data_IF_780860727014
#
_entry.id   IF_780860727014
#
_cell.length_a   1.000
_cell.length_b   1.000
_cell.length_c   1.000
_cell.angle_alpha   90.00
_cell.angle_beta   90.00
_cell.angle_gamma   90.00
#
_symmetry.space_group_name_H-M   'P 1'
#
loop_
_entity.id
_entity.type
_entity.pdbx_description
1 polymer ?
#
# COMPACT_ATOMS: atom_id res chain seq x y z
N UNK A 1 -1.57 17.78 -21.57
CA UNK A 1 -1.37 15.73 -21.02
C UNK A 1 -1.71 15.38 -21.83
N UNK A 2 -0.14 15.34 -23.04
CA UNK A 2 0.15 14.61 -24.11
C UNK A 2 0.75 12.95 -23.85
N UNK A 3 0.08 12.09 -24.10
CA UNK A 3 0.73 10.83 -24.88
C UNK A 3 2.03 9.80 -24.06
N UNK A 4 1.32 9.65 -22.90
CA UNK A 4 2.14 8.46 -22.21
C UNK A 4 1.24 7.31 -22.56
N UNK A 5 0.20 7.06 -22.67
CA UNK A 5 -0.43 6.15 -23.34
C UNK A 5 -0.25 4.74 -24.80
N UNK A 6 0.59 5.99 -25.14
CA UNK A 6 1.14 5.12 -26.38
C UNK A 6 2.74 4.30 -25.80
N UNK A 7 3.02 4.56 -25.14
CA UNK A 7 4.92 3.87 -24.72
C UNK A 7 3.96 2.79 -23.99
N UNK A 8 5.22 1.46 -24.29
CA UNK A 8 5.08 0.48 -23.49
C UNK A 8 5.19 0.61 -21.90
N UNK A 9 4.60 -0.02 -21.71
CA UNK A 9 4.77 -0.22 -19.57
C UNK A 9 6.30 0.25 -19.14
N UNK A 10 7.41 -0.64 -19.90
CA UNK A 10 8.83 -0.63 -19.26
C UNK A 10 9.16 0.93 -20.04
N UNK A 11 9.07 0.66 -20.53
CA UNK A 11 9.56 2.59 -21.78
C UNK A 11 8.97 3.57 -20.75
N UNK A 12 7.46 3.64 -20.36
CA UNK A 12 6.91 4.74 -19.51
C UNK A 12 7.36 4.95 -17.96
N UNK A 13 7.66 3.68 -17.43
CA UNK A 13 8.32 3.51 -15.61
C UNK A 13 9.67 4.14 -16.03
N UNK A 14 10.38 3.49 -16.71
CA UNK A 14 11.91 3.78 -17.28
C UNK A 14 12.13 5.23 -17.30
N UNK A 15 10.77 6.08 -18.08
CA UNK A 15 11.18 7.69 -18.49
C UNK A 15 10.69 8.33 -17.15
N UNK A 16 9.82 7.92 -16.25
CA UNK A 16 9.28 8.67 -15.03
C UNK A 16 10.87 8.64 -14.14
N UNK A 17 10.85 7.13 -13.55
CA UNK A 17 12.13 6.94 -13.07
C UNK A 17 13.54 8.16 -13.36
N UNK A 18 13.73 8.02 -14.86
CA UNK A 18 15.06 8.98 -14.95
C UNK A 18 14.51 10.46 -14.50
N UNK A 19 13.30 10.67 -14.68
CA UNK A 19 13.26 12.14 -14.99
C UNK A 19 12.89 12.64 -13.21
N UNK A 20 12.44 11.98 -12.09
CA UNK A 20 12.78 11.64 -10.93
C UNK A 20 14.03 11.80 -10.85
N UNK A 21 15.21 10.78 -10.87
CA UNK A 21 16.45 11.03 -10.49
C UNK A 21 17.33 11.88 -11.13
N UNK A 22 17.01 12.60 -12.38
CA UNK A 22 17.39 13.53 -12.66
C UNK A 22 17.24 15.15 -11.44
N UNK A 23 16.04 15.19 -11.31
CA UNK A 23 15.23 16.73 -10.41
C UNK A 23 15.98 16.27 -8.46
N UNK A 24 16.03 14.98 -8.53
CA UNK A 24 16.95 14.56 -7.12
C UNK A 24 18.35 15.35 -7.05
N UNK A 25 19.20 14.44 -8.46
CA UNK A 25 20.42 14.88 -8.36
C UNK A 25 20.76 16.27 -8.78
N UNK A 26 19.70 17.05 -10.03
CA UNK A 26 20.55 18.29 -10.66
C UNK A 26 19.81 19.12 -10.34
N UNK A 27 18.02 18.63 -10.46
CA UNK A 27 17.57 20.08 -9.85
C UNK A 27 17.82 20.73 -8.85
N UNK A 28 17.13 22.20 -8.44
CA UNK A 28 17.21 23.28 -7.63
C UNK A 28 16.10 23.79 -6.37
N UNK A 29 15.35 22.80 -7.15
CA UNK A 29 14.09 22.49 -5.57
C UNK A 29 14.44 21.83 -4.41
N UNK A 30 13.92 22.66 -3.37
CA UNK A 30 14.23 21.84 -1.75
C UNK A 30 13.95 20.66 -2.04
N UNK A 31 12.61 19.96 -2.58
CA UNK A 31 11.94 18.97 -2.51
C UNK A 31 11.20 18.44 -4.06
N UNK A 32 11.39 17.34 -4.34
CA UNK A 32 10.97 16.14 -5.28
C UNK A 32 9.64 15.49 -4.69
N UNK A 33 8.49 15.79 -4.86
CA UNK A 33 7.98 14.68 -5.04
C UNK A 33 7.35 13.79 -5.72
N UNK A 34 7.01 12.34 -5.11
CA UNK A 34 6.58 11.35 -6.15
C UNK A 34 5.53 10.58 -5.89
N UNK A 35 4.26 10.39 -6.33
CA UNK A 35 2.77 10.13 -6.56
C UNK A 35 3.19 8.03 -6.77
N UNK A 36 3.57 7.22 -5.90
CA UNK A 36 3.65 5.97 -6.43
C UNK A 36 2.64 5.24 -6.16
N UNK A 37 1.17 4.70 -7.01
CA UNK A 37 0.61 4.34 -6.34
C UNK A 37 0.77 2.37 -6.42
N UNK A 38 -0.25 1.83 -6.11
CA UNK A 38 0.32 -0.09 -5.46
C UNK A 38 1.19 -0.97 -6.65
N UNK A 39 1.79 -1.01 -6.05
CA UNK A 39 3.02 -2.15 -6.64
C UNK A 39 3.80 -1.06 -8.20
N UNK A 40 3.85 0.00 -8.12
CA UNK A 40 4.63 0.69 -9.03
C UNK A 40 6.28 0.58 -8.68
N UNK A 41 6.76 0.42 -7.90
CA UNK A 41 8.48 0.17 -7.47
C UNK A 41 8.57 1.40 -6.43
N UNK A 42 8.06 1.57 -6.03
CA UNK A 42 8.49 2.76 -4.63
C UNK A 42 9.71 2.24 -4.39
N UNK A 43 9.71 1.07 -3.60
CA UNK A 43 11.12 0.97 -2.51
C UNK A 43 12.52 0.97 -3.69
N UNK A 44 11.87 0.23 -4.89
CA UNK A 44 12.71 0.24 -6.37
C UNK A 44 13.36 1.60 -6.27
N UNK A 45 12.42 2.65 -6.43
CA UNK A 45 13.07 4.06 -6.70
C UNK A 45 13.87 4.36 -5.49
N UNK A 46 13.19 4.10 -4.30
CA UNK A 46 14.27 4.59 -3.24
C UNK A 46 15.89 4.16 -3.24
N UNK A 47 15.88 2.72 -3.16
CA UNK A 47 16.92 1.83 -3.56
C UNK A 47 17.96 2.80 -4.61
N UNK A 48 17.76 2.92 -5.66
CA UNK A 48 18.03 3.20 -6.65
C UNK A 48 18.34 4.71 -6.59
N UNK A 49 17.86 5.75 -6.53
CA UNK A 49 18.17 7.22 -6.05
C UNK A 49 19.15 7.35 -4.65
N UNK A 50 19.04 6.34 -3.64
CA UNK A 50 19.92 6.23 -2.37
C UNK A 50 21.46 5.50 -3.16
N UNK A 51 21.27 5.03 -3.85
CA UNK A 51 23.08 4.33 -5.04
C UNK A 51 22.77 5.79 -5.86
N UNK A 52 22.37 6.14 -6.43
CA UNK A 52 22.80 7.31 -7.72
C UNK A 52 23.68 8.39 -6.58
N UNK A 53 22.66 8.72 -5.68
CA UNK A 53 23.18 10.16 -4.86
C UNK A 53 24.39 9.29 -4.09
N UNK A 54 24.90 8.28 -3.61
CA UNK A 54 25.89 8.00 -2.71
C UNK A 54 27.08 7.76 -3.89
N UNK A 55 26.63 7.23 -5.33
CA UNK A 55 27.56 7.34 -6.30
C UNK A 55 28.48 8.08 -6.63
N UNK A 56 27.35 9.56 -6.49
CA UNK A 56 27.57 10.87 -6.88
C UNK A 56 28.63 11.74 -5.64
N UNK A 57 28.59 10.68 -4.51
CA UNK A 57 29.56 11.24 -3.59
C UNK A 57 28.70 12.52 -2.88
N UNK A 58 27.26 12.13 -2.60
CA UNK A 58 26.34 12.99 -1.90
C UNK A 58 25.66 12.26 -0.62
N UNK A 59 26.50 12.41 0.24
CA UNK A 59 25.85 11.80 1.49
C UNK A 59 24.27 12.00 1.69
N UNK A 60 23.77 10.77 2.43
CA UNK A 60 22.25 11.15 2.66
C UNK A 60 21.53 10.24 3.64
N UNK A 61 20.46 10.84 4.00
CA UNK A 61 19.45 10.18 5.13
C UNK A 61 18.35 9.82 4.54
N UNK A 62 17.66 8.33 4.96
CA UNK A 62 16.73 7.92 4.87
C UNK A 62 15.80 7.98 5.65
N UNK A 63 14.61 8.23 5.78
CA UNK A 63 13.98 8.14 6.87
C UNK A 63 12.00 7.31 6.30
N UNK A 64 12.36 6.28 7.39
CA UNK A 64 11.02 5.35 6.99
C UNK A 64 10.03 5.55 8.44
N UNK A 65 8.78 4.90 8.34
CA UNK A 65 7.80 4.99 8.92
C UNK A 65 7.91 4.05 10.11
N UNK A 66 8.58 2.72 10.17
CA UNK A 66 8.45 1.57 10.96
C UNK A 66 10.29 1.08 10.67
N UNK A 67 10.25 0.50 11.61
CA UNK A 67 11.78 -0.50 11.66
C UNK A 67 11.80 -1.26 10.84
N UNK A 68 10.34 -2.11 10.25
CA UNK A 68 10.44 -3.31 9.91
C UNK A 68 11.10 -3.05 7.98
N UNK A 69 10.37 -1.33 7.56
CA UNK A 69 10.61 -0.47 6.66
C UNK A 69 12.03 -0.43 6.26
N UNK A 70 12.97 0.46 7.36
CA UNK A 70 13.94 0.27 7.33
C UNK A 70 15.17 -0.71 7.26
N UNK A 71 14.26 -1.56 7.62
CA UNK A 71 15.13 -3.14 7.52
C UNK A 71 15.30 -3.67 6.25
N UNK A 72 14.08 -3.53 5.64
CA UNK A 72 14.07 -3.96 4.34
C UNK A 72 15.07 -3.26 3.43
N UNK A 73 14.66 -2.01 3.54
CA UNK A 73 15.36 -1.05 2.91
C UNK A 73 17.07 -1.42 3.02
N UNK A 74 18.11 -1.16 4.06
CA UNK A 74 19.12 -1.55 4.56
C UNK A 74 19.56 -2.77 3.51
N UNK A 75 18.33 -3.81 4.02
CA UNK A 75 18.96 -5.15 3.48
C UNK A 75 18.79 -4.64 1.83
N UNK A 76 17.95 -4.56 1.17
CA UNK A 76 18.05 -4.10 -0.59
C UNK A 76 19.01 -3.45 -0.73
N UNK A 77 19.40 -2.39 0.05
CA UNK A 77 20.93 -1.62 -0.46
C UNK A 77 21.94 -2.16 -0.41
N UNK A 78 22.13 -2.97 0.71
CA UNK A 78 23.54 -3.81 1.03
C UNK A 78 23.35 -4.79 0.09
N UNK A 79 22.56 -5.66 -0.59
CA UNK A 79 22.70 -6.31 -1.32
C UNK A 79 22.65 -5.93 -3.04
N UNK A 80 21.94 -5.01 -3.21
CA UNK A 80 22.04 -4.13 -4.91
C UNK A 80 23.90 -3.73 -4.90
N UNK A 81 24.35 -3.05 -3.54
CA UNK A 81 25.70 -2.77 -3.32
C UNK A 81 26.56 -3.36 -2.42
N UNK A 82 27.06 -4.36 -2.79
CA UNK A 82 28.05 -4.84 -1.34
C UNK A 82 29.11 -4.13 -0.58
N UNK A 83 29.62 -2.81 -1.60
CA UNK A 83 30.70 -2.63 -1.71
C UNK A 83 30.51 -0.80 -0.92
N UNK A 84 29.15 -0.66 -0.85
CA UNK A 84 28.45 0.69 -0.20
C UNK A 84 28.46 0.26 1.38
N UNK A 85 29.13 1.46 2.29
CA UNK A 85 28.65 0.91 3.41
C UNK A 85 27.55 1.75 3.76
N UNK A 86 26.59 0.94 4.31
CA UNK A 86 25.11 1.32 4.82
C UNK A 86 24.96 1.72 6.67
N UNK A 87 24.26 2.71 7.05
CA UNK A 87 24.33 2.81 8.44
C UNK A 87 22.66 2.51 8.66
N UNK A 88 22.41 1.45 9.76
CA UNK A 88 21.16 1.49 10.74
C UNK A 88 21.39 2.23 11.62
N UNK A 89 20.12 3.66 11.89
CA UNK A 89 20.22 4.04 13.14
C UNK A 89 19.32 3.66 13.79
N UNK A 90 19.31 2.85 15.02
CA UNK A 90 18.45 2.25 15.84
C UNK A 90 18.04 3.25 17.00
N UNK A 91 16.70 2.55 17.65
CA UNK A 91 16.69 3.04 19.66
C UNK A 91 17.35 2.01 19.98
N UNK A 92 17.63 2.44 21.38
CA UNK A 92 18.56 1.41 22.38
C UNK A 92 17.61 0.37 22.63
N UNK A 93 16.16 -0.09 22.31
CA UNK A 93 15.15 -1.12 22.98
C UNK A 93 15.60 -2.03 21.78
N UNK A 94 15.50 -3.56 22.59
CA UNK A 94 16.34 -4.49 22.17
C UNK A 94 15.86 -5.42 20.98
N UNK A 95 14.66 -5.15 20.80
CA UNK A 95 13.78 -5.13 19.43
C UNK A 95 13.30 -4.07 18.38
N UNK A 96 15.01 -3.35 18.47
CA UNK A 96 14.32 -2.22 17.26
C UNK A 96 15.01 -2.49 16.23
N UNK A 97 15.47 -3.11 15.66
CA UNK A 97 15.66 -3.53 14.20
C UNK A 97 16.17 -4.83 14.02
N UNK A 98 16.10 -5.67 13.39
CA UNK A 98 16.61 -6.93 12.41
C UNK A 98 17.91 -7.26 12.94
N UNK A 99 18.04 -8.65 14.15
CA UNK A 99 19.84 -8.96 13.77
C UNK A 99 20.16 -9.53 13.51
N UNK A 100 19.59 -10.00 12.12
CA UNK A 100 20.25 -10.10 10.79
C UNK A 100 21.55 -9.47 9.98
N UNK A 101 20.67 -8.03 10.57
CA UNK A 101 21.39 -6.86 9.63
C UNK A 101 22.96 -6.95 10.45
N UNK A 102 23.31 -7.39 11.50
CA UNK A 102 24.86 -7.33 12.04
C UNK A 102 25.45 -8.55 11.27
N UNK A 103 25.35 -9.51 10.81
CA UNK A 103 25.69 -10.34 9.66
C UNK A 103 26.28 -9.99 8.72
N UNK A 104 25.68 -8.29 7.84
CA UNK A 104 26.22 -8.14 6.77
C UNK A 104 27.21 -7.45 7.04
N UNK A 105 28.65 -7.59 5.94
CA UNK A 105 30.18 -7.01 6.06
C UNK A 105 29.78 -5.47 5.57
N UNK A 106 29.17 -5.43 5.05
CA UNK A 106 28.74 -3.41 4.39
C UNK A 106 27.76 -2.95 5.45
N UNK A 107 27.08 -2.95 6.27
CA UNK A 107 26.18 -2.88 7.01
C UNK A 107 26.71 -2.46 8.76
N UNK A 108 26.45 -0.98 9.38
CA UNK A 108 26.97 -1.04 10.32
C UNK A 108 25.43 -0.21 11.13
N UNK A 109 25.29 -1.27 12.17
CA UNK A 109 24.39 -0.40 13.27
C UNK A 109 24.90 0.25 14.83
N UNK A 110 23.78 1.16 14.59
CA UNK A 110 24.11 2.03 15.75
C UNK A 110 23.18 2.61 16.49
N UNK A 111 23.01 3.02 17.78
CA UNK A 111 21.70 3.91 18.52
C UNK A 111 22.46 4.99 18.53
N UNK A 112 23.29 5.22 18.60
CA UNK A 112 23.82 6.53 18.45
C UNK A 112 24.44 7.27 16.75
N UNK A 113 23.80 8.55 16.46
CA UNK A 113 24.07 8.98 15.60
C UNK A 113 25.76 9.24 14.50
N UNK A 114 26.23 9.43 15.99
CA UNK A 114 28.05 9.96 15.33
C UNK A 114 28.74 8.72 15.12
N UNK A 115 28.46 7.43 15.36
CA UNK A 115 28.96 6.66 14.95
C UNK A 115 28.79 6.07 13.70
N UNK A 116 27.55 6.26 13.04
CA UNK A 116 27.38 6.39 11.57
C UNK A 116 27.78 7.48 11.00
N UNK A 117 28.47 8.51 11.56
CA UNK A 117 28.99 9.54 11.02
C UNK A 117 29.72 9.51 9.79
N UNK A 118 29.85 10.16 8.48
CA UNK A 118 31.01 9.89 7.59
C UNK A 118 30.02 8.50 6.65
N UNK A 119 29.69 7.43 6.80
CA UNK A 119 28.81 6.73 5.93
C UNK A 119 28.07 7.56 4.92
N UNK A 120 28.16 7.18 3.50
CA UNK A 120 27.66 7.88 2.91
C UNK A 120 25.92 7.11 2.79
N UNK A 121 25.27 6.65 3.21
CA UNK A 121 23.98 6.33 3.65
C UNK A 121 23.50 5.85 5.26
N UNK A 122 22.77 6.42 5.52
CA UNK A 122 22.15 6.19 6.71
C UNK A 122 20.68 6.41 6.76
N UNK A 123 19.97 5.17 7.41
CA UNK A 123 18.46 4.74 7.39
C UNK A 123 18.22 4.72 9.25
N UNK A 124 16.72 5.13 9.05
CA UNK A 124 16.47 5.35 10.37
C UNK A 124 15.07 5.45 10.65
N UNK A 125 14.23 5.32 11.65
CA UNK A 125 12.75 5.70 11.27
C UNK A 125 12.53 7.56 11.68
N UNK A 126 11.33 7.61 11.05
CA UNK A 126 11.11 9.31 11.80
C UNK A 126 11.47 9.56 13.05
N UNK A 127 10.58 8.78 13.96
CA UNK A 127 10.84 9.12 15.21
C UNK A 127 11.80 8.72 15.53
N UNK A 128 13.00 8.01 15.22
CA UNK A 128 14.34 8.01 15.92
C UNK A 128 14.80 8.97 15.52
N UNK A 129 14.79 9.99 13.90
CA UNK A 129 15.53 11.05 13.38
C UNK A 129 15.37 12.00 14.40
N UNK A 130 14.03 12.06 14.75
CA UNK A 130 13.46 13.02 15.74
C UNK A 130 13.76 13.82 17.05
N UNK A 131 14.65 12.76 17.23
CA UNK A 131 15.77 12.84 18.69
C UNK A 131 17.14 12.83 17.76
N UNK A 132 17.88 13.35 16.59
CA UNK A 132 19.01 13.40 16.58
C UNK A 132 19.51 14.68 16.58
N UNK A 133 20.77 15.32 17.05
CA UNK A 133 20.87 16.35 16.63
C UNK A 133 22.38 16.42 16.04
N UNK A 134 22.00 17.50 14.87
CA UNK A 134 23.65 17.40 13.76
C UNK A 134 23.91 18.92 13.86
N UNK A 135 25.15 18.62 13.49
CA UNK A 135 26.11 19.97 13.36
C UNK A 135 26.07 20.18 12.19
N UNK A 136 25.88 19.88 11.29
CA UNK A 136 25.50 20.15 9.67
C UNK A 136 24.56 19.12 8.89
N UNK A 137 23.44 19.89 8.59
CA UNK A 137 22.62 18.88 7.82
C UNK A 137 23.07 18.50 6.59
N UNK A 138 22.09 17.14 6.30
CA UNK A 138 22.56 16.11 5.37
C UNK A 138 22.40 16.73 4.12
N UNK A 139 23.19 16.75 3.23
CA UNK A 139 22.68 17.31 1.87
C UNK A 139 21.72 16.94 0.85
N UNK A 140 21.46 15.23 1.06
CA UNK A 140 20.04 15.07 0.72
C UNK A 140 19.50 14.11 1.81
N UNK A 141 18.00 13.99 1.86
CA UNK A 141 17.14 12.95 2.38
C UNK A 141 16.13 12.47 1.35
N UNK A 142 16.21 10.84 1.80
CA UNK A 142 14.79 10.43 0.76
C UNK A 142 13.62 10.04 2.60
N UNK A 143 12.65 10.53 1.73
CA UNK A 143 11.66 10.16 2.65
C UNK A 143 10.38 9.40 2.22
N UNK A 144 10.73 7.77 2.69
CA UNK A 144 9.83 6.72 2.29
C UNK A 144 8.40 6.53 2.97
N UNK A 145 7.42 6.71 2.40
CA UNK A 145 5.87 6.11 2.59
C UNK A 145 5.49 7.90 3.34
N UNK A 146 5.97 8.98 2.35
CA UNK A 146 6.01 10.50 3.00
C UNK A 146 4.35 10.56 3.04
N UNK A 147 3.51 9.92 2.00
CA UNK A 147 2.09 10.56 2.79
C UNK A 147 1.89 9.83 4.14
N UNK A 148 2.40 8.57 4.37
CA UNK A 148 1.61 8.37 5.56
C UNK A 148 2.53 9.10 7.04
N UNK A 149 3.35 9.96 6.35
CA UNK A 149 4.60 11.03 7.43
C UNK A 149 2.93 11.66 8.20
N UNK A 150 3.24 12.18 9.23
CA UNK A 150 2.55 13.05 9.37
C UNK A 150 2.91 14.67 9.45
N UNK A 151 2.49 15.73 9.49
CA UNK A 151 3.25 16.86 8.97
C UNK A 151 4.10 17.19 10.15
N UNK A 152 3.51 17.04 11.80
CA UNK A 152 4.75 17.24 12.66
C UNK A 152 5.64 16.78 12.79
N UNK A 153 5.60 15.68 12.50
CA UNK A 153 6.91 14.50 11.97
C UNK A 153 8.04 15.04 11.10
N UNK A 154 7.49 15.71 10.08
CA UNK A 154 8.03 15.97 8.60
C UNK A 154 9.16 17.28 9.49
N UNK A 155 7.91 18.05 10.05
CA UNK A 155 8.99 18.92 10.82
C UNK A 155 9.67 18.74 11.94
N UNK A 156 9.68 18.04 12.66
CA UNK A 156 10.71 17.52 13.59
C UNK A 156 12.23 17.09 13.29
N UNK A 157 12.07 16.66 11.89
CA UNK A 157 13.04 15.77 10.85
C UNK A 157 13.14 16.83 9.92
N UNK A 158 12.97 18.33 9.51
CA UNK A 158 12.86 18.85 8.16
C UNK A 158 14.34 19.87 8.45
N UNK A 159 14.82 19.83 9.91
CA UNK A 159 15.83 20.32 10.01
C UNK A 159 17.55 19.91 9.72
N UNK A 160 17.32 18.34 9.86
CA UNK A 160 17.95 17.54 9.45
C UNK A 160 19.25 17.63 8.10
N UNK A 161 18.18 17.98 7.13
CA UNK A 161 18.93 18.02 5.60
C UNK A 161 18.48 19.05 5.00
N UNK A 162 18.52 19.56 3.51
CA UNK A 162 18.79 20.43 2.97
C UNK A 162 17.80 20.39 1.73
N UNK A 163 17.60 19.20 1.11
CA UNK A 163 17.04 19.07 0.14
C UNK A 163 16.52 17.32 0.27
N UNK A 164 15.45 16.88 -0.57
CA UNK A 164 14.40 15.79 0.15
C UNK A 164 13.70 15.44 -1.34
N UNK A 165 13.72 13.99 -1.10
CA UNK A 165 13.32 12.87 -2.47
C UNK A 165 12.09 12.54 -1.25
N UNK A 166 10.68 12.88 -1.68
CA UNK A 166 9.46 12.56 -0.98
C UNK A 166 8.69 11.27 -1.69
N UNK A 167 8.89 10.17 -1.57
CA UNK A 167 8.48 8.69 -2.03
C UNK A 167 7.17 8.53 -1.19
N UNK A 168 5.92 7.80 -1.76
CA UNK A 168 4.62 7.53 -1.33
C UNK A 168 3.80 7.48 -2.02
N UNK A 169 2.47 6.78 -1.30
CA UNK A 169 1.27 6.40 -2.22
C UNK A 169 0.08 7.05 -1.70
N UNK A 170 -0.26 8.29 -2.75
CA UNK A 170 -1.46 8.93 -2.40
C UNK A 170 -2.75 8.37 -1.76
N UNK A 171 -2.77 7.21 -2.57
CA UNK A 171 -4.45 6.42 -2.70
C UNK A 171 -4.38 5.78 -1.33
N UNK A 172 -3.18 5.18 -0.49
CA UNK A 172 -3.14 4.42 0.62
C UNK A 172 -3.53 5.36 1.86
N UNK A 173 -3.77 4.99 3.51
CA UNK A 173 -4.26 5.09 4.56
C UNK A 173 -3.41 6.40 4.76
N UNK A 174 -4.54 7.15 5.53
CA UNK A 174 -3.99 8.61 6.02
C UNK A 174 -3.15 8.49 7.22
N UNK A 175 -2.05 9.54 7.86
CA UNK A 175 -1.36 9.15 8.85
C UNK A 175 -1.65 8.75 10.10
N UNK A 176 -1.61 7.77 10.67
CA UNK A 176 -2.10 7.38 11.77
C UNK A 176 -2.14 8.54 13.28
N UNK A 177 -3.45 8.99 13.80
CA UNK A 177 -3.46 10.01 14.56
C UNK A 177 -3.74 9.24 16.02
N UNK A 178 -3.32 9.65 17.15
CA UNK A 178 -3.64 8.82 18.40
C UNK A 178 -4.46 10.14 18.89
N UNK A 179 -4.83 11.32 18.60
CA UNK A 179 -4.91 11.79 19.69
C UNK A 179 -6.08 12.89 18.59
N UNK A 180 -7.46 12.94 18.94
CA UNK A 180 -8.45 13.34 17.91
C UNK A 180 -8.18 14.68 16.86
N UNK A 181 -8.33 14.61 15.80
CA UNK A 181 -7.38 15.75 14.88
C UNK A 181 -8.77 16.92 14.94
N UNK A 182 -9.57 16.62 15.92
CA UNK A 182 -10.94 17.92 15.65
C UNK A 182 -10.10 18.83 16.33
N UNK A 183 -10.05 19.41 17.12
CA UNK A 183 -9.04 20.74 17.39
C UNK A 183 -8.60 21.23 16.64
N UNK A 184 -7.99 20.94 15.15
CA UNK A 184 -6.81 21.14 14.45
C UNK A 184 -8.13 21.62 12.90
N UNK A 185 -9.40 20.90 12.78
CA UNK A 185 -9.98 21.09 12.07
C UNK A 185 -10.40 22.71 11.61
N UNK A 186 -10.02 23.18 10.00
CA UNK A 186 -10.24 24.56 9.55
C UNK A 186 -8.98 25.39 9.92
N UNK A 187 -7.84 24.69 10.72
CA UNK A 187 -6.75 25.56 11.19
C UNK A 187 -5.66 25.68 9.82
N UNK A 188 -4.81 26.76 9.66
CA UNK A 188 -4.05 26.46 8.34
C UNK A 188 -2.77 25.53 8.66
N UNK A 189 -2.69 25.15 9.42
CA UNK A 189 -2.22 23.84 9.79
C UNK A 189 -2.30 22.97 11.13
N UNK A 190 -2.45 22.10 10.22
CA UNK A 190 -2.82 20.56 11.01
C UNK A 190 -1.56 19.35 11.46
N UNK A 191 -1.37 19.58 12.34
CA UNK A 191 -0.33 18.28 12.64
C UNK A 191 -0.20 16.91 12.31
N UNK A 192 -1.58 16.51 12.50
CA UNK A 192 -2.00 15.19 11.88
C UNK A 192 -1.73 14.91 10.58
N UNK A 193 -2.22 16.13 9.72
CA UNK A 193 -2.41 15.90 8.24
C UNK A 193 -1.13 15.62 7.88
N UNK A 194 -1.45 14.95 6.14
CA UNK A 194 0.07 14.30 5.65
C UNK A 194 0.92 15.08 5.39
N UNK A 195 2.02 14.88 5.98
CA UNK A 195 3.12 15.48 5.65
C UNK A 195 3.33 15.97 4.12
N UNK A 196 3.22 14.97 2.69
CA UNK A 196 3.34 15.70 1.68
C UNK A 196 2.00 16.49 0.95
N UNK A 197 0.76 16.44 1.29
CA UNK A 197 -0.30 16.86 1.52
C UNK A 197 0.25 18.68 2.07
N UNK A 198 0.57 19.01 3.48
CA UNK A 198 0.78 20.41 4.10
C UNK A 198 2.15 20.61 3.11
N UNK A 199 3.17 20.10 2.66
CA UNK A 199 4.46 20.40 2.08
C UNK A 199 3.92 21.08 0.61
N UNK A 200 2.75 20.44 0.07
CA UNK A 200 2.34 20.87 -1.61
C UNK A 200 1.48 21.63 -1.12
N UNK A 201 0.71 21.77 -0.14
CA UNK A 201 -0.33 23.37 0.55
C UNK A 201 0.51 24.44 0.02
N UNK A 202 1.70 24.41 0.67
CA UNK A 202 2.99 25.69 0.97
C UNK A 202 3.62 25.93 0.25
N UNK A 203 4.05 24.72 -0.82
CA UNK A 203 4.96 24.91 -1.69
C UNK A 203 4.44 24.46 -3.43
N UNK A 204 3.37 24.64 -3.97
CA UNK A 204 2.91 24.47 -4.98
C UNK A 204 4.09 23.99 -6.45
N UNK A 205 5.34 24.85 -6.04
CA UNK A 205 5.94 25.06 -7.13
C UNK A 205 7.07 23.69 -7.55
N UNK A 206 6.75 23.14 -5.99
CA UNK A 206 7.47 21.83 -6.63
C UNK A 206 7.56 20.72 -7.27
N UNK A 207 8.87 20.28 -8.07
CA UNK A 207 8.65 19.30 -8.35
C UNK A 207 7.84 17.99 -8.28
N UNK A 208 6.37 17.71 -9.29
CA UNK A 208 6.14 16.49 -8.52
C UNK A 208 5.89 15.46 -9.80
N UNK A 209 6.04 14.19 -9.64
CA UNK A 209 6.41 13.21 -10.58
C UNK A 209 4.95 12.38 -9.98
N UNK A 210 5.22 11.26 -11.09
CA UNK A 210 4.20 9.80 -10.43
C UNK A 210 4.88 8.74 -11.44
N UNK A 211 4.70 7.48 -10.62
CA UNK A 211 4.76 6.09 -11.45
C UNK A 211 3.42 6.01 -12.04
N UNK A 212 3.81 5.51 -13.09
CA UNK A 212 2.40 5.55 -14.38
C UNK A 212 2.33 3.97 -13.94
N UNK A 213 2.91 2.75 -13.90
CA UNK A 213 3.06 1.68 -14.30
C UNK A 213 2.92 0.94 -12.54
N UNK A 214 1.53 -0.01 -12.36
CA UNK A 214 1.51 -1.31 -11.71
C UNK A 214 1.88 -2.19 -12.16
N UNK A 215 2.96 -2.74 -11.45
CA UNK A 215 3.61 -4.18 -11.84
C UNK A 215 2.84 -5.38 -10.68
N UNK A 216 2.15 -4.67 -9.81
CA UNK A 216 1.58 -6.04 -8.49
C UNK A 216 0.19 -6.30 -9.34
N UNK A 217 -0.60 -4.76 -9.90
CA UNK A 217 -2.06 -5.44 -10.12
C UNK A 217 -1.75 -5.66 -11.79
N UNK A 218 -2.69 -6.93 -12.04
CA UNK A 218 -2.90 -7.52 -13.56
C UNK A 218 -3.32 -6.46 -13.92
N UNK A 219 -3.48 -6.33 -15.33
CA UNK A 219 -4.49 -6.28 -16.35
C UNK A 219 -6.04 -5.56 -16.10
N UNK A 220 -6.41 -6.75 -15.76
CA UNK A 220 -7.81 -6.69 -15.25
C UNK A 220 -8.14 -6.10 -14.03
N UNK A 221 -7.57 -5.87 -12.77
CA UNK A 221 -7.83 -5.30 -11.86
C UNK A 221 -7.20 -3.63 -11.83
N UNK A 222 -6.19 -3.76 -12.40
CA UNK A 222 -5.42 -2.14 -12.62
C UNK A 222 -6.53 -1.10 -13.36
N UNK A 223 -7.11 -1.08 -14.00
CA UNK A 223 -8.18 -0.09 -14.68
C UNK A 223 -9.37 0.58 -13.15
N UNK A 224 -9.97 -0.58 -12.62
CA UNK A 224 -10.87 -0.43 -11.10
C UNK A 224 -10.20 0.38 -10.46
N UNK A 225 -8.79 -0.07 -9.92
CA UNK A 225 -8.43 0.30 -8.71
C UNK A 225 -7.60 2.13 -9.39
N UNK A 226 -7.24 2.18 -10.00
CA UNK A 226 -6.67 2.98 -10.97
C UNK A 226 -7.74 4.41 -11.09
N UNK A 227 -9.05 4.05 -11.22
CA UNK A 227 -10.44 4.75 -11.74
C UNK A 227 -11.00 4.95 -10.11
N UNK A 228 -11.40 4.03 -9.22
CA UNK A 228 -11.74 4.52 -7.77
C UNK A 228 -10.92 5.32 -6.82
N UNK A 229 -9.48 5.29 -7.12
CA UNK A 229 -9.13 5.39 -6.14
C UNK A 229 -7.53 6.64 -6.43
N UNK A 230 -7.33 6.76 -7.84
CA UNK A 230 -6.16 7.45 -8.44
C UNK A 230 -6.82 8.38 -9.61
N UNK A 231 -7.78 8.97 -9.54
CA UNK A 231 -8.25 9.56 -10.47
C UNK A 231 -7.61 10.39 -11.23
N UNK A 232 -7.04 11.24 -9.83
CA UNK A 232 -6.11 12.35 -10.52
C UNK A 232 -4.39 12.30 -10.64
N UNK A 233 -3.89 11.05 -10.07
CA UNK A 233 -2.56 10.01 -10.36
C UNK A 233 -3.00 8.41 -11.33
N UNK A 234 -3.48 8.97 -12.36
CA UNK A 234 -3.73 7.52 -12.84
C UNK A 234 -2.75 6.76 -13.11
N UNK A 235 -2.72 5.57 -13.25
CA UNK A 235 -1.80 4.34 -13.66
C UNK A 235 -2.31 3.21 -14.00
N UNK A 236 -1.68 2.05 -15.04
CA UNK A 236 -1.83 1.09 -15.77
C UNK A 236 -0.57 -0.02 -15.33
N UNK A 237 -1.44 -1.42 -15.49
CA UNK A 237 -0.70 -2.82 -15.70
C UNK A 237 0.72 -2.27 -15.90
N UNK A 238 1.45 -3.07 -15.26
CA UNK A 238 2.65 -3.20 -16.28
C UNK A 238 2.50 -5.17 -17.38
N UNK A 239 1.72 -5.73 -17.06
CA UNK A 239 1.08 -6.88 -17.64
C UNK A 239 -0.07 -6.73 -18.56
N UNK A 240 0.18 -7.52 -19.23
CA UNK A 240 -0.53 -7.79 -20.68
C UNK A 240 -2.17 -8.74 -19.96
N UNK A 241 -2.92 -8.72 -20.78
CA UNK A 241 -4.41 -9.48 -20.58
C UNK A 241 -4.12 -11.05 -20.83
N UNK A 242 -4.27 -11.44 -19.85
CA UNK A 242 -3.90 -12.95 -19.64
C UNK A 242 -2.79 -13.83 -19.55
N UNK A 243 -1.94 -12.66 -18.94
CA UNK A 243 -0.13 -13.11 -18.83
C UNK A 243 0.20 -13.66 -17.33
N UNK A 244 -0.99 -13.16 -16.71
CA UNK A 244 -1.36 -13.90 -15.14
C UNK A 244 -2.54 -14.51 -15.27
N UNK A 245 -2.71 -15.61 -14.65
CA UNK A 245 -3.96 -16.86 -15.02
C UNK A 245 -3.50 -17.77 -13.55
N UNK A 246 -4.90 -17.98 -13.12
CA UNK A 246 -5.50 -18.48 -12.19
C UNK A 246 -6.13 -20.17 -12.85
N UNK A 247 -5.47 -21.45 -12.57
CA UNK A 247 -5.82 -22.57 -12.65
C UNK A 247 -6.62 -23.60 -11.51
N UNK A 248 -7.03 -24.39 -11.86
CA UNK A 248 -7.54 -25.47 -10.80
C UNK A 248 -7.06 -26.90 -11.01
N UNK A 249 -6.99 -27.44 -10.03
CA UNK A 249 -6.89 -29.26 -10.59
C UNK A 249 -7.68 -29.82 -10.17
N UNK A 250 -8.97 -29.34 -9.48
CA UNK A 250 -9.97 -29.93 -9.33
C UNK A 250 -10.95 -29.51 -9.62
N UNK A 251 -12.06 -29.67 -10.48
CA UNK A 251 -13.67 -28.70 -11.07
C UNK A 251 -14.22 -28.14 -10.02
N UNK A 252 -14.71 -27.21 -10.39
CA UNK A 252 -15.80 -26.08 -10.01
C UNK A 252 -17.23 -27.74 -9.26
N UNK A 253 -17.82 -27.20 -7.92
CA UNK A 253 -18.52 -27.89 -7.76
C UNK A 253 -19.58 -27.55 -7.83
N UNK A 254 -19.49 -26.00 -8.28
CA UNK A 254 -20.72 -25.24 -8.37
C UNK A 254 -21.40 -24.40 -7.27
N UNK A 255 -20.77 -24.66 -6.21
CA UNK A 255 -21.36 -24.00 -4.57
C UNK A 255 -20.76 -22.71 -5.18
N UNK A 256 -21.41 -21.66 -4.18
CA UNK A 256 -21.12 -20.21 -4.19
C UNK A 256 -19.45 -20.07 -4.12
N UNK A 257 -18.71 -20.59 -3.06
CA UNK A 257 -17.36 -20.39 -3.20
C UNK A 257 -16.67 -20.65 -4.31
N UNK A 258 -17.34 -21.63 -5.03
CA UNK A 258 -16.71 -22.33 -6.47
C UNK A 258 -16.80 -21.27 -7.63
N UNK A 259 -18.30 -21.01 -7.38
CA UNK A 259 -18.64 -19.87 -8.47
C UNK A 259 -17.56 -18.35 -8.32
N UNK A 260 -17.66 -17.97 -7.19
CA UNK A 260 -16.88 -16.61 -6.84
C UNK A 260 -15.58 -17.03 -7.46
N UNK A 261 -14.68 -18.16 -6.99
CA UNK A 261 -13.88 -18.47 -7.51
C UNK A 261 -13.40 -18.05 -8.80
N UNK A 262 -14.28 -18.79 -9.63
CA UNK A 262 -13.79 -19.17 -11.03
C UNK A 262 -14.55 -17.87 -11.84
N UNK A 263 -15.05 -17.23 -11.22
CA UNK A 263 -15.11 -15.62 -11.94
C UNK A 263 -14.38 -15.03 -11.60
N UNK A 264 -13.99 -14.79 -10.05
CA UNK A 264 -12.22 -13.98 -9.75
C UNK A 264 -11.04 -14.31 -10.73
N UNK A 265 -10.98 -16.17 -11.19
CA UNK A 265 -10.08 -16.33 -11.77
C UNK A 265 -10.10 -15.67 -13.09
N UNK A 266 -11.30 -15.58 -13.86
CA UNK A 266 -12.01 -15.41 -15.18
C UNK A 266 -11.44 -13.63 -15.31
N UNK A 267 -11.87 -13.17 -14.15
CA UNK A 267 -12.20 -11.43 -14.60
C UNK A 267 -10.97 -10.23 -13.73
N UNK A 268 -10.29 -11.20 -12.45
CA UNK A 268 -9.31 -10.79 -11.87
C UNK A 268 -10.36 -10.28 -10.45
N UNK A 269 -11.65 -10.25 -10.67
CA UNK A 269 -12.57 -9.54 -9.04
C UNK A 269 -13.85 -10.55 -8.85
N UNK A 270 -14.29 -10.55 -7.95
CA UNK A 270 -15.62 -11.73 -7.74
C UNK A 270 -16.36 -11.12 -6.57
N UNK A 271 -17.11 -10.96 -6.32
CA UNK A 271 -18.39 -10.67 -5.70
C UNK A 271 -18.86 -11.75 -5.22
N UNK A 272 -18.59 -12.13 -3.36
CA UNK A 272 -19.64 -13.14 -3.06
C UNK A 272 -20.38 -12.37 -2.03
N UNK A 273 -22.12 -12.12 -2.35
CA UNK A 273 -23.16 -11.45 -2.02
C UNK A 273 -24.01 -12.38 -0.65
N UNK A 274 -23.82 -11.78 0.25
CA UNK A 274 -24.54 -12.19 1.12
C UNK A 274 -26.06 -11.42 1.25
N UNK A 275 -26.66 -12.28 2.06
CA UNK A 275 -28.36 -11.52 1.82
C UNK A 275 -27.83 -10.12 2.76
N UNK A 276 -29.00 -9.14 2.76
CA UNK A 276 -29.34 -8.06 3.29
C UNK A 276 -29.17 -8.38 4.94
N UNK A 277 -28.57 -8.02 5.69
CA UNK A 277 -28.93 -8.39 6.89
C UNK A 277 -27.81 -7.20 7.79
N UNK A 278 -28.26 -6.42 9.13
CA UNK A 278 -27.70 -5.46 9.76
C UNK A 278 -26.86 -6.79 10.60
N UNK A 279 -25.43 -6.84 10.87
CA UNK A 279 -24.76 -7.12 11.76
C UNK A 279 -24.16 -6.97 12.80
N UNK A 280 -23.84 -7.80 13.92
CA UNK A 280 -22.44 -7.29 14.69
C UNK A 280 -21.44 -6.82 13.64
N UNK A 281 -20.62 -6.30 14.37
CA UNK A 281 -18.98 -5.74 13.71
C UNK A 281 -18.05 -7.28 13.43
N UNK A 282 -17.98 -8.26 14.14
CA UNK A 282 -18.02 -9.43 14.07
C UNK A 282 -19.07 -10.50 13.51
N UNK A 283 -19.51 -10.34 12.24
CA UNK A 283 -20.46 -11.08 11.57
C UNK A 283 -20.16 -12.64 11.39
N UNK A 284 -20.72 -13.82 12.02
CA UNK A 284 -20.61 -14.80 12.37
C UNK A 284 -20.40 -15.55 10.94
N UNK A 285 -21.75 -15.08 9.85
CA UNK A 285 -22.19 -15.72 8.12
C UNK A 285 -21.25 -15.08 7.37
N UNK A 286 -20.70 -13.75 7.89
CA UNK A 286 -19.60 -13.38 6.69
C UNK A 286 -18.23 -14.43 7.14
N UNK A 287 -17.90 -14.19 8.48
CA UNK A 287 -16.67 -14.80 8.71
C UNK A 287 -16.57 -16.51 8.24
N UNK A 288 -17.55 -17.27 7.86
CA UNK A 288 -17.64 -18.34 7.52
C UNK A 288 -17.71 -18.86 6.12
N UNK A 289 -18.04 -17.85 5.53
CA UNK A 289 -17.97 -17.78 3.59
C UNK A 289 -16.45 -16.97 3.57
N UNK A 290 -16.27 -15.75 4.46
CA UNK A 290 -14.49 -15.77 4.09
C UNK A 290 -13.82 -17.21 3.84
N UNK A 291 -13.86 -17.92 5.40
CA UNK A 291 -13.20 -19.25 5.20
C UNK A 291 -13.44 -20.53 4.29
N UNK A 292 -15.03 -20.38 4.15
CA UNK A 292 -15.43 -21.13 2.67
C UNK A 292 -14.56 -21.05 1.58
N UNK A 293 -14.47 -19.88 1.13
CA UNK A 293 -13.48 -19.04 -0.18
C UNK A 293 -12.46 -19.87 -0.18
N UNK A 294 -11.64 -19.41 1.28
CA UNK A 294 -10.13 -19.27 1.33
C UNK A 294 -9.99 -21.03 1.55
N UNK A 295 -10.55 -22.11 1.98
CA UNK A 295 -10.56 -23.33 1.91
C UNK A 295 -10.82 -24.05 0.94
N UNK A 296 -11.45 -23.80 -0.19
CA UNK A 296 -12.03 -24.05 -1.41
C UNK A 296 -10.98 -23.75 -2.62
N UNK A 297 -10.09 -22.46 -2.13
CA UNK A 297 -8.75 -22.17 -3.07
C UNK A 297 -7.98 -22.93 -3.13
N UNK A 298 -7.61 -23.27 -1.54
CA UNK A 298 -6.77 -24.54 -1.12
C UNK A 298 -7.24 -26.23 -1.81
N UNK A 299 -8.17 -26.95 -1.37
CA UNK A 299 -8.51 -27.57 -1.78
C UNK A 299 -8.70 -27.95 -3.34
N UNK A 300 -8.91 -26.92 -3.69
CA UNK A 300 -9.21 -26.76 -5.70
C UNK A 300 -7.54 -27.08 -6.29
N UNK A 301 -6.53 -27.14 -5.47
CA UNK A 301 -5.23 -27.05 -6.27
C UNK A 301 -4.98 -26.09 -6.58
N UNK A 302 -4.72 -25.00 -6.63
CA UNK A 302 -4.75 -23.80 -7.24
C UNK A 302 -3.35 -23.78 -7.51
N UNK A 303 -3.30 -22.76 -9.15
CA UNK A 303 -1.81 -22.73 -9.75
C UNK A 303 -2.02 -21.11 -10.22
N UNK A 304 -0.71 -20.32 -10.06
CA UNK A 304 -0.93 -18.74 -10.98
C UNK A 304 0.23 -19.26 -11.61
N UNK A 305 0.02 -18.73 -12.74
CA UNK A 305 1.23 -18.40 -13.92
C UNK A 305 1.49 -16.54 -14.06
N UNK A 306 2.87 -16.21 -14.31
CA UNK A 306 2.98 -14.92 -14.35
C UNK A 306 3.94 -14.50 -15.71
N UNK A 307 3.66 -13.01 -15.91
CA UNK A 307 4.56 -12.67 -16.94
C UNK A 307 6.38 -13.25 -17.01
N UNK A 308 6.58 -13.68 -15.89
CA UNK A 308 8.20 -13.67 -15.64
C UNK A 308 8.20 -15.55 -15.83
N UNK A 309 7.17 -16.34 -15.76
CA UNK A 309 7.07 -17.83 -15.83
C UNK A 309 5.47 -18.05 -16.52
N UNK A 310 5.60 -18.70 -17.59
CA UNK A 310 4.86 -19.89 -18.03
C UNK A 310 4.75 -21.07 -17.38
N UNK A 311 5.49 -21.46 -16.29
CA UNK A 311 5.40 -22.64 -15.14
C UNK A 311 4.39 -22.17 -14.33
N UNK A 312 2.73 -23.33 -13.76
CA UNK A 312 2.55 -22.59 -13.00
C UNK A 312 3.35 -22.86 -11.44
N UNK A 313 2.96 -22.00 -10.86
CA UNK A 313 3.21 -22.24 -9.58
C UNK A 313 2.27 -22.50 -8.41
N UNK A 314 2.32 -23.43 -7.53
CA UNK A 314 1.12 -24.10 -6.66
C UNK A 314 0.51 -22.98 -5.92
N UNK A 315 -0.60 -22.43 -5.54
CA UNK A 315 -1.28 -21.44 -4.62
C UNK A 315 -1.10 -21.92 -3.14
N UNK A 316 -0.18 -21.80 -2.41
CA UNK A 316 -0.25 -22.59 -1.15
C UNK A 316 -0.69 -21.00 -0.12
N UNK A 317 -0.66 -21.83 0.66
CA UNK A 317 -1.73 -20.63 2.27
C UNK A 317 -0.92 -19.59 2.24
N UNK A 318 0.42 -19.34 2.08
CA UNK A 318 1.46 -18.00 2.03
C UNK A 318 1.23 -16.90 1.38
N UNK A 319 0.49 -17.51 0.03
CA UNK A 319 0.44 -16.81 -1.55
C UNK A 319 -1.13 -16.52 -1.41
N UNK A 320 -2.17 -16.59 -0.54
CA UNK A 320 -3.28 -15.58 -0.26
C UNK A 320 -3.27 -15.11 1.38
N UNK A 321 -4.11 -13.95 0.95
CA UNK A 321 -4.38 -13.06 2.32
C UNK A 321 -5.89 -13.17 2.38
N UNK A 322 -6.29 -12.73 3.62
CA UNK A 322 -7.48 -11.90 3.74
C UNK A 322 -7.57 -11.00 4.14
N UNK A 323 -8.11 -9.67 4.24
CA UNK A 323 -7.95 -8.43 4.36
C UNK A 323 -9.37 -7.97 4.97
N UNK A 324 -9.36 -7.57 6.28
CA UNK A 324 -10.36 -6.97 7.06
C UNK A 324 -10.36 -5.84 7.26
N UNK A 325 -11.42 -4.94 7.75
CA UNK A 325 -11.30 -3.47 8.40
C UNK A 325 -11.50 -3.56 9.73
N UNK A 326 -11.45 -4.65 10.45
CA UNK A 326 -11.31 -4.58 12.31
C UNK A 326 -10.41 -5.87 12.95
N UNK A 327 -9.45 -5.87 13.57
CA UNK A 327 -8.81 -6.65 14.77
C UNK A 327 -9.77 -8.27 15.04
N UNK A 328 -11.13 -8.03 15.39
CA UNK A 328 -11.78 -9.04 16.23
C UNK A 328 -12.23 -9.61 14.78
N UNK A 329 -12.77 -9.17 13.49
CA UNK A 329 -13.20 -9.30 12.38
C UNK A 329 -12.06 -10.77 11.59
N UNK A 330 -10.94 -9.95 11.95
CA UNK A 330 -9.27 -10.35 11.20
C UNK A 330 -9.51 -12.17 12.69
N UNK A 331 -9.42 -11.86 14.00
CA UNK A 331 -9.34 -12.69 14.99
C UNK A 331 -9.98 -13.81 14.81
N UNK A 332 -11.20 -13.83 14.31
CA UNK A 332 -12.25 -14.37 13.78
C UNK A 332 -12.47 -15.36 12.92
N UNK A 333 -12.00 -14.91 11.75
CA UNK A 333 -11.11 -15.64 10.40
C UNK A 333 -10.30 -16.52 10.67
N UNK A 334 -9.35 -16.24 11.65
CA UNK A 334 -7.80 -16.98 11.58
C UNK A 334 -8.45 -17.92 12.26
N UNK A 335 -9.24 -18.18 13.58
CA UNK A 335 -10.00 -19.23 14.25
C UNK A 335 -10.44 -20.17 12.88
N UNK A 336 -11.75 -19.77 12.70
CA UNK A 336 -12.34 -20.35 11.56
C UNK A 336 -11.65 -20.76 10.69
N UNK A 337 -10.47 -20.23 9.78
CA UNK A 337 -9.26 -21.36 8.93
C UNK A 337 -8.67 -22.15 9.82
N UNK A 338 -7.92 -21.61 10.80
CA UNK A 338 -7.40 -23.12 11.88
C UNK A 338 -8.16 -23.89 12.00
N UNK A 339 -9.75 -23.81 12.10
CA UNK A 339 -10.83 -25.48 12.41
C UNK A 339 -10.63 -26.01 11.48
N UNK A 340 -10.38 -25.25 10.14
CA UNK A 340 -10.50 -26.02 8.52
C UNK A 340 -9.08 -26.00 8.09
N UNK A 341 -7.98 -26.00 9.36
CA UNK A 341 -6.76 -26.59 8.40
C UNK A 341 -5.97 -25.60 7.48
N UNK A 342 -6.52 -24.29 7.72
CA UNK A 342 -5.74 -23.32 6.78
C UNK A 342 -4.97 -22.73 6.92
N UNK A 343 -4.88 -22.69 8.19
CA UNK A 343 -3.86 -21.88 9.42
C UNK A 343 -2.24 -20.77 9.22
N UNK A 344 -1.93 -21.34 7.74
CA UNK A 344 -1.17 -20.38 7.27
C UNK A 344 -1.38 -19.28 6.48
N UNK A 345 -2.26 -19.17 6.06
CA UNK A 345 -3.16 -17.90 5.08
C UNK A 345 -3.14 -16.82 6.53
N UNK A 346 -2.13 -15.74 5.60
CA UNK A 346 -2.29 -14.35 5.87
C UNK A 346 -3.73 -14.01 6.75
N UNK A 347 -4.20 -13.37 7.41
CA UNK A 347 -5.50 -13.08 8.35
C UNK A 347 -5.41 -11.50 9.14
N UNK A 348 -5.44 -10.21 7.78
CA UNK A 348 -4.88 -9.30 9.09
C UNK A 348 -6.00 -7.94 8.75
N UNK A 349 -5.94 -7.22 9.41
CA UNK A 349 -6.55 -5.30 8.95
C UNK A 349 -5.38 -5.07 7.73
N UNK A 350 -6.62 -3.62 7.27
CA UNK A 350 -5.77 -3.38 5.95
C UNK A 350 -4.48 -2.36 6.06
N UNK A 351 -4.46 -2.33 7.53
CA UNK A 351 -3.28 -1.20 7.60
C UNK A 351 -1.86 -2.42 8.31
N UNK A 352 -2.31 -3.42 8.11
CA UNK A 352 -1.16 -4.84 8.68
C UNK A 352 -1.03 -5.26 7.00
N UNK A 353 -1.69 -5.14 6.06
CA UNK A 353 -1.13 -5.66 5.00
C UNK A 353 -0.53 -4.88 4.35
N UNK A 354 -0.77 -3.49 4.34
CA UNK A 354 -0.29 -2.70 3.62
C UNK A 354 1.19 -3.11 3.52
N UNK A 355 1.97 -2.69 2.19
CA UNK A 355 3.52 -2.80 1.52
C UNK A 355 3.52 -4.53 1.26
N UNK A 356 2.27 -5.41 1.66
CA UNK A 356 2.34 -6.61 1.26
C UNK A 356 1.53 -6.72 -0.22
N UNK A 357 1.73 -7.99 -0.88
CA UNK A 357 1.23 -8.16 -1.67
C UNK A 357 0.87 -10.42 -2.30
N UNK A 358 -0.20 -10.55 -2.76
CA UNK A 358 -0.43 -11.93 -2.55
C UNK A 358 -1.20 -12.72 -4.26
N UNK A 359 -0.75 -13.36 -3.87
CA UNK A 359 -1.59 -13.69 -5.42
C UNK A 359 -2.75 -13.72 -5.41
N UNK A 360 -3.79 -13.91 -4.57
CA UNK A 360 -4.68 -14.11 -4.12
C UNK A 360 -5.22 -13.62 -2.88
N UNK A 361 -6.41 -12.39 -2.97
CA UNK A 361 -6.78 -11.75 -1.55
C UNK A 361 -8.60 -12.30 -1.34
N UNK A 362 -8.35 -12.28 -0.38
CA UNK A 362 -10.09 -12.52 -0.38
C UNK A 362 -10.48 -11.59 0.67
N UNK A 363 -11.14 -10.37 0.85
CA UNK A 363 -11.50 -9.55 1.39
C UNK A 363 -12.72 -9.28 2.07
N UNK A 364 -13.03 -8.83 3.02
CA UNK A 364 -14.69 -8.48 3.72
C UNK A 364 -14.07 -7.20 3.75
N UNK A 365 -15.90 -6.57 2.93
CA UNK A 365 -16.19 -4.96 2.70
C UNK A 365 -15.98 -4.86 3.97
N UNK A 366 -15.61 -3.26 4.01
CA UNK A 366 -15.36 -2.28 5.16
C UNK A 366 -16.97 -2.06 5.93
N UNK A 367 -18.20 -1.97 5.29
CA UNK A 367 -19.51 -1.73 5.37
C UNK A 367 -20.35 -2.65 5.14
N UNK A 368 -19.52 -4.36 4.84
CA UNK A 368 -20.62 -5.27 5.45
C UNK A 368 -21.50 -5.64 6.41
N UNK A 369 -22.80 -5.11 6.20
CA UNK A 369 -23.53 -5.58 7.10
C UNK A 369 -23.82 -4.51 8.31
N UNK A 370 -23.37 -3.37 8.16
CA UNK A 370 -23.06 -2.17 8.90
C UNK A 370 -24.68 -1.35 8.94
N UNK A 371 -24.76 -0.90 10.34
CA UNK A 371 -26.12 -0.23 10.00
C UNK A 371 -25.56 1.64 10.09
N UNK A 372 -24.40 1.89 9.67
CA UNK A 372 -24.20 3.43 9.60
C UNK A 372 -22.82 3.55 8.27
N UNK A 373 -22.59 4.61 7.91
CA UNK A 373 -21.55 4.74 7.00
C UNK A 373 -20.36 5.74 7.77
N UNK A 374 -19.30 5.29 9.18
CA UNK A 374 -18.84 6.25 9.89
C UNK A 374 -17.46 6.70 8.73
N UNK A 375 -16.69 7.96 9.15
CA UNK A 375 -15.88 8.46 8.44
C UNK A 375 -14.41 6.99 8.59
N UNK A 376 -14.33 5.73 9.56
CA UNK A 376 -13.79 5.14 9.61
C UNK A 376 -13.80 3.99 8.63
N UNK A 377 -15.16 3.83 8.22
CA UNK A 377 -15.24 2.47 7.03
C UNK A 377 -15.42 2.98 5.87
N UNK A 378 -15.66 4.38 5.57
CA UNK A 378 -15.30 5.57 4.60
C UNK A 378 -13.80 5.81 3.92
N UNK A 379 -13.06 5.74 5.02
CA UNK A 379 -11.56 5.57 4.70
C UNK A 379 -11.21 5.34 3.18
N UNK A 380 -10.72 6.20 2.27
CA UNK A 380 -10.39 5.74 0.96
C UNK A 380 -9.47 4.51 1.22
N UNK A 381 -8.31 5.20 1.40
CA UNK A 381 -7.61 4.69 1.83
C UNK A 381 -6.93 2.83 2.25
N UNK A 382 -8.67 2.79 3.42
CA UNK A 382 -8.24 1.33 3.90
C UNK A 382 -9.24 0.51 2.50
N UNK A 383 -10.68 0.96 2.09
CA UNK A 383 -10.37 0.34 0.72
C UNK A 383 -9.44 0.13 -0.55
N UNK A 384 -8.82 0.84 -0.74
CA UNK A 384 -7.48 0.87 -1.50
C UNK A 384 -6.60 0.16 -1.17
N UNK A 385 -6.51 -0.37 -0.01
CA UNK A 385 -5.33 -1.41 0.36
C UNK A 385 -5.61 -2.51 0.40
N UNK A 386 -7.36 -2.54 0.71
CA UNK A 386 -7.71 -4.09 0.57
C UNK A 386 -7.72 -4.38 -0.55
N UNK A 387 -8.34 -3.91 -1.41
CA UNK A 387 -8.19 -3.88 -2.88
C UNK A 387 -7.50 -4.12 -3.98
N UNK A 388 -6.14 -3.47 -3.39
CA UNK A 388 -5.03 -3.44 -4.01
C UNK A 388 -3.84 -4.51 -3.88
N UNK A 389 -3.89 -5.93 -3.00
CA UNK A 389 -2.90 -6.69 -2.55
C UNK A 389 -2.88 -7.99 -3.69
N UNK A 390 -3.66 -7.88 -4.48
CA UNK A 390 -3.28 -9.03 -5.71
C UNK A 390 -2.63 -9.14 -6.76
N UNK A 391 -2.32 -9.96 -6.95
CA UNK A 391 -1.39 -10.26 -8.41
C UNK A 391 -2.43 -10.93 -9.49
N UNK A 392 -2.98 -11.68 -8.89
CA UNK A 392 -4.26 -12.55 -10.00
C UNK A 392 -5.39 -11.97 -9.84
N UNK A 393 -5.80 -12.27 -8.46
CA UNK A 393 -7.71 -12.40 -8.14
C UNK A 393 -7.97 -12.12 -6.76
N UNK A 394 -8.79 -10.98 -6.45
CA UNK A 394 -9.90 -10.17 -5.53
C UNK A 394 -11.29 -10.79 -5.51
N UNK A 395 -11.24 -11.26 -4.22
CA UNK A 395 -12.68 -12.46 -4.20
C UNK A 395 -13.14 -10.91 -2.85
N UNK A 396 -14.49 -10.25 -3.04
CA UNK A 396 -14.88 -9.64 -2.00
C UNK A 396 -16.11 -10.37 -1.41
N UNK A 397 -16.26 -10.41 -0.59
CA UNK A 397 -17.11 -11.25 0.10
C UNK A 397 -18.19 -9.86 0.94
N UNK A 398 -19.15 -9.58 0.79
CA UNK A 398 -20.15 -8.35 0.89
C UNK A 398 -21.63 -8.79 1.67
N UNK A 399 -22.16 -8.17 2.55
CA UNK A 399 -23.58 -8.15 2.24
C UNK A 399 -24.03 -6.88 1.44
N UNK A 400 -25.53 -7.66 0.60
CA UNK A 400 -26.15 -6.78 -0.23
C UNK A 400 -26.68 -5.30 0.92
N UNK A 401 -26.72 -4.60 0.07
CA UNK A 401 -27.84 -3.22 0.70
C UNK A 401 -26.46 -2.35 1.01
N UNK A 402 -25.55 -2.50 0.90
CA UNK A 402 -24.05 -1.25 0.91
C UNK A 402 -24.47 -0.05 0.03
N UNK A 403 -24.99 0.05 -0.90
CA UNK A 403 -25.36 0.91 -1.86
C UNK A 403 -26.28 1.49 -1.39
N UNK A 404 -27.34 1.28 -1.14
CA UNK A 404 -28.17 1.64 -0.11
C UNK A 404 -27.97 2.69 1.25
N UNK A 405 -26.83 2.14 1.54
CA UNK A 405 -26.56 2.52 2.97
C UNK A 405 -25.02 3.98 2.86
N UNK A 406 -24.84 3.79 1.74
CA UNK A 406 -23.84 4.97 1.46
C UNK A 406 -24.89 5.96 0.16
N UNK A 407 -26.08 6.06 0.33
CA UNK A 407 -27.35 6.81 -0.11
C UNK A 407 -27.24 7.53 0.96
N UNK A 408 -28.01 6.94 1.91
CA UNK A 408 -28.71 7.22 3.14
C UNK A 408 -27.20 8.06 4.06
N UNK A 409 -26.09 7.73 4.14
CA UNK A 409 -24.73 8.37 4.52
C UNK A 409 -23.88 8.82 3.61
N UNK A 410 -24.47 10.37 2.37
CA UNK A 410 -23.23 10.84 1.49
C UNK A 410 -21.98 11.39 2.23
N UNK A 411 -21.29 11.74 1.58
CA UNK A 411 -20.07 12.23 2.55
C UNK A 411 -20.04 13.67 2.84
N UNK A 412 -19.67 13.60 4.22
CA UNK A 412 -19.53 15.10 4.64
C UNK A 412 -18.27 15.27 4.73
N UNK A 413 -17.19 14.71 4.06
CA UNK A 413 -15.75 15.34 4.29
C UNK A 413 -15.36 16.81 3.41
N UNK A 414 -14.75 17.29 4.55
CA UNK A 414 -14.86 19.15 4.54
C UNK A 414 -13.94 19.30 3.25
N UNK A 415 -14.60 20.13 2.16
CA UNK A 415 -13.84 20.42 0.89
C UNK A 415 -12.96 21.97 1.06
N UNK A 416 -11.84 21.68 1.03
CA UNK A 416 -11.16 22.90 1.45
C UNK A 416 -10.81 23.78 0.21
N UNK A 417 -11.07 24.98 0.16
CA UNK A 417 -11.23 25.26 -0.97
C UNK A 417 -10.05 25.98 -1.55
N UNK A 418 -9.32 26.21 -2.28
CA UNK A 418 -8.02 26.21 -2.65
C UNK A 418 -7.07 25.44 -2.89
N UNK A 419 -7.33 23.93 -2.36
CA UNK A 419 -6.18 22.99 -2.29
C UNK A 419 -6.69 21.96 -3.41
N UNK A 420 -5.53 21.37 -4.03
CA UNK A 420 -5.62 20.31 -5.23
C UNK A 420 -6.34 19.19 -4.60
N UNK A 421 -7.37 18.96 -5.03
CA UNK A 421 -8.02 17.35 -4.58
C UNK A 421 -6.99 16.36 -5.32
N UNK A 422 -6.62 15.67 -4.11
CA UNK A 422 -5.63 14.80 -4.54
C UNK A 422 -6.22 12.91 -4.89
N UNK A 423 -7.53 12.83 -3.72
CA UNK A 423 -7.98 11.71 -3.36
C UNK A 423 -9.48 11.94 -3.83
N UNK A 424 -10.16 10.85 -4.37
CA UNK A 424 -11.58 10.47 -3.88
C UNK A 424 -12.26 10.33 -2.50
N UNK A 425 -12.90 10.97 -2.67
CA UNK A 425 -13.84 10.51 -1.13
C UNK A 425 -14.38 9.19 -1.02
N UNK A 426 -14.01 9.02 0.54
CA UNK A 426 -14.74 7.19 0.74
C UNK A 426 -15.98 7.00 0.08
N UNK A 427 -16.67 7.62 -0.21
CA UNK A 427 -18.03 7.64 -1.16
C UNK A 427 -18.61 7.11 -2.14
N UNK A 428 -17.51 8.10 -3.02
CA UNK A 428 -17.26 7.65 -4.39
C UNK A 428 -16.54 6.92 -4.87
N UNK A 429 -15.53 6.61 -3.70
CA UNK A 429 -14.70 5.16 -4.11
C UNK A 429 -15.31 4.14 -4.13
N UNK A 430 -15.92 4.12 -2.92
CA UNK A 430 -17.04 2.36 -2.74
C UNK A 430 -17.93 2.27 -3.70
N UNK A 431 -18.42 3.67 -4.17
CA UNK A 431 -19.71 3.78 -5.12
C UNK A 431 -19.23 2.81 -6.61
N UNK A 432 -17.94 3.61 -7.15
CA UNK A 432 -17.17 3.21 -8.03
C UNK A 432 -16.81 1.56 -7.80
N UNK A 433 -16.17 1.18 -6.90
CA UNK A 433 -15.91 0.04 -6.75
C UNK A 433 -17.33 -1.48 -6.64
N UNK A 434 -18.56 -0.89 -6.05
CA UNK A 434 -19.63 -1.69 -5.79
C UNK A 434 -20.08 -1.65 -7.24
N UNK A 435 -20.08 -0.66 -8.10
CA UNK A 435 -20.02 -1.09 -9.52
C UNK A 435 -19.71 -1.88 -10.09
N UNK A 436 -18.80 -1.86 -10.33
CA UNK A 436 -17.88 -2.84 -11.02
C UNK A 436 -17.87 -4.22 -10.21
N UNK A 437 -18.08 -4.64 -9.20
CA UNK A 437 -18.17 -5.74 -8.40
C UNK A 437 -19.38 -6.21 -8.39
N UNK A 438 -20.82 -5.69 -8.80
CA UNK A 438 -22.11 -5.73 -9.50
C UNK A 438 -21.79 -6.81 -10.98
N UNK A 439 -20.90 -6.73 -11.47
CA UNK A 439 -20.55 -7.35 -13.10
C UNK A 439 -20.62 -8.62 -12.50
N UNK A 440 -19.53 -8.36 -11.50
CA UNK A 440 -18.66 -9.95 -11.19
C UNK A 440 -19.64 -10.48 -9.81
N UNK A 441 -20.81 -10.60 -9.36
CA UNK A 441 -21.56 -11.11 -8.10
C UNK A 441 -21.82 -12.30 -8.32
N UNK A 442 -21.59 -13.26 -7.28
CA UNK A 442 -22.30 -14.77 -6.80
C UNK A 442 -22.89 -14.44 -5.83
N UNK A 443 -24.14 -14.68 -6.01
CA UNK A 443 -25.08 -14.86 -4.59
C UNK A 443 -24.70 -16.14 -3.23
N UNK A 444 -24.13 -15.84 -2.31
CA UNK A 444 -24.37 -16.45 -1.32
C UNK A 444 -25.85 -17.59 -1.01
N UNK A 445 -25.51 -18.96 -1.28
CA UNK A 445 -26.65 -19.93 -1.06
C UNK A 445 -25.94 -20.86 -0.17
N UNK A 446 -26.48 -20.42 1.09
CA UNK A 446 -25.89 -21.50 2.94
C UNK A 446 -25.72 -22.79 2.52
#
# INVERSE_FOLDING_TARGET
MTTDTALDPGTAAARATGAILRDTLHGTARGVVVDSPPGAGKSTLVVRAALELADAGRPLMVVAQTNAQVDDLVLRLAAKNPELPVGRLHSSDADAYDKALDALPNVRTSAKAGELSGLPVVLSTAAKWAHVKVDEPWPHAIVDEAYQMRSDGLLAVAGLFERALFVGDPGQLDPFAIVGAEQWAGLSYDPSASAVSTLLAHNPELPQHRLPVSWRLPASAAPLVSDAFYPYTPFRSGTGHGDRRLSFAVPSDGSGPDRVIDEAARSGWGLLELPARRTPRTDPEAVRAVAAVVRRLLDRGGAATSESSDAPAPLTADRIAVGTAHRDQAAAIRAALAELGAAGVTVDTANRLQGREYDVTVILHPLSGRPDATAFHLETGRLCVLASRHRHACVVVCREGVSDLLDDYPSTEPVQLGTLVRFPDGWEANHAVLSHLAEHRVRWRP
#
